data_IF_010981709408
#
_entry.id   IF_010981709408
#
_cell.length_a   1.000
_cell.length_b   1.000
_cell.length_c   1.000
_cell.angle_alpha   90.00
_cell.angle_beta   90.00
_cell.angle_gamma   90.00
#
_symmetry.space_group_name_H-M   'P 1'
#
loop_
_entity.id
_entity.type
_entity.pdbx_description
1 polymer ?
#
# COMPACT_ATOMS: atom_id res chain seq x y z
N UNK A 1 6.77 -2.69 8.55
CA UNK A 1 6.57 -3.74 9.13
C UNK A 1 7.82 -4.14 9.94
N UNK A 2 7.63 -5.00 11.19
CA UNK A 2 8.04 -6.00 11.96
C UNK A 2 7.67 -7.09 12.55
N UNK A 3 8.71 -8.09 12.74
CA UNK A 3 8.05 -9.22 12.90
C UNK A 3 8.93 -10.13 14.23
N UNK A 4 7.42 -10.74 14.79
CA UNK A 4 7.85 -10.98 16.50
C UNK A 4 7.56 -12.71 16.45
N UNK A 5 6.48 -13.01 15.36
CA UNK A 5 6.40 -14.51 15.66
C UNK A 5 5.71 -14.94 14.09
N UNK A 6 5.66 -16.17 13.96
CA UNK A 6 5.70 -17.03 12.31
C UNK A 6 4.21 -16.49 12.44
N UNK A 7 3.34 -15.56 11.24
CA UNK A 7 1.93 -15.28 11.17
C UNK A 7 1.42 -16.43 10.40
N UNK A 8 1.88 -17.51 9.85
CA UNK A 8 1.31 -18.60 8.95
C UNK A 8 0.38 -18.81 9.52
N UNK A 9 0.53 -19.35 10.65
CA UNK A 9 -0.60 -20.35 11.77
C UNK A 9 -1.78 -19.72 11.91
N UNK A 10 -1.73 -18.29 11.95
CA UNK A 10 -3.37 -17.07 11.39
C UNK A 10 -3.80 -16.59 10.46
N UNK A 11 -3.06 -17.39 9.22
CA UNK A 11 -4.02 -16.80 8.31
C UNK A 11 -4.76 -18.00 7.63
N UNK A 12 -6.13 -17.09 7.05
CA UNK A 12 -7.32 -18.23 7.40
C UNK A 12 -7.37 -19.02 5.89
N UNK A 13 -6.63 -20.27 5.62
CA UNK A 13 -6.44 -21.00 4.74
C UNK A 13 -7.61 -20.97 3.75
N UNK A 14 -9.14 -20.97 3.88
CA UNK A 14 -9.83 -21.04 3.26
C UNK A 14 -10.27 -19.75 2.72
N UNK A 15 -9.79 -18.91 2.86
CA UNK A 15 -10.01 -17.38 2.22
C UNK A 15 -8.58 -17.56 0.82
N UNK A 16 -9.43 -17.27 -0.36
CA UNK A 16 -8.32 -16.82 -1.50
C UNK A 16 -7.53 -15.75 -1.28
N UNK A 17 -7.87 -14.70 -0.60
CA UNK A 17 -7.07 -13.26 0.07
C UNK A 17 -7.67 -13.69 1.58
N UNK A 18 -6.42 -13.05 2.10
CA UNK A 18 -6.74 -12.26 3.26
C UNK A 18 -5.69 -11.34 3.44
N UNK A 19 -6.32 -10.41 4.21
CA UNK A 19 -5.86 -8.83 4.76
C UNK A 19 -5.86 -8.24 5.74
N UNK A 20 -4.85 -6.63 5.72
CA UNK A 20 -4.87 -6.01 6.91
C UNK A 20 -6.31 -5.04 7.15
N UNK A 21 -6.41 -4.49 8.42
CA UNK A 21 -7.33 -4.21 8.78
C UNK A 21 -6.54 -2.77 9.57
N UNK A 22 -7.65 -1.53 9.07
CA UNK A 22 -6.94 -0.33 10.20
C UNK A 22 -8.02 -0.56 11.53
N UNK A 23 -9.04 -1.11 11.69
CA UNK A 23 -10.36 -0.90 12.68
C UNK A 23 -10.70 -2.55 12.72
N UNK A 24 -10.05 -3.46 12.87
CA UNK A 24 -10.61 -4.91 12.73
C UNK A 24 -11.85 -5.22 13.80
N UNK A 25 -12.85 -5.27 13.71
CA UNK A 25 -14.33 -6.26 14.55
C UNK A 25 -14.35 -7.44 13.86
N UNK A 26 -14.62 -8.50 15.07
CA UNK A 26 -15.06 -9.47 14.37
C UNK A 26 -16.30 -10.05 14.46
N UNK A 27 -17.26 -8.96 15.18
CA UNK A 27 -18.64 -8.82 14.52
C UNK A 27 -19.33 -8.12 13.07
N UNK A 28 -18.21 -7.69 12.43
CA UNK A 28 -18.50 -7.38 11.19
C UNK A 28 -18.21 -8.51 10.24
N UNK A 29 -19.30 -8.42 9.08
CA UNK A 29 -18.93 -8.86 8.14
C UNK A 29 -17.71 -9.13 7.41
N UNK A 30 -16.51 -9.58 6.76
CA UNK A 30 -15.73 -9.63 6.27
C UNK A 30 -15.45 -8.12 5.63
N UNK A 31 -16.22 -7.89 4.55
CA UNK A 31 -16.00 -6.47 3.61
C UNK A 31 -16.44 -5.67 4.51
N UNK A 32 -17.08 -5.75 5.56
CA UNK A 32 -17.75 -4.23 6.50
C UNK A 32 -16.31 -3.75 7.44
N UNK A 33 -15.69 -4.79 7.15
CA UNK A 33 -14.09 -4.23 7.80
C UNK A 33 -13.44 -3.30 6.74
N UNK A 34 -12.72 -1.83 7.57
CA UNK A 34 -11.44 -1.35 6.81
C UNK A 34 -10.26 -2.46 6.59
N UNK A 35 -10.85 -2.90 5.11
CA UNK A 35 -9.85 -3.46 4.54
C UNK A 35 -8.44 -2.70 3.67
N UNK A 36 -7.03 -3.04 4.15
CA UNK A 36 -6.32 -2.51 3.49
C UNK A 36 -5.24 -3.62 3.24
N UNK A 37 -4.41 -2.93 1.76
CA UNK A 37 -3.31 -3.57 1.19
C UNK A 37 -1.87 -3.47 1.49
N UNK A 38 -1.81 -2.74 2.45
CA UNK A 38 -0.36 -2.93 2.63
C UNK A 38 0.08 -4.10 3.31
N UNK A 39 -0.32 -4.86 4.20
CA UNK A 39 -0.48 -6.62 3.96
C UNK A 39 -1.54 -7.49 3.84
N UNK A 40 -1.00 -8.35 3.04
CA UNK A 40 -2.04 -9.54 2.71
C UNK A 40 -1.21 -10.53 2.44
N UNK A 41 -2.13 -11.79 2.12
CA UNK A 41 -2.08 -13.45 2.13
C UNK A 41 -2.87 -13.39 0.59
N UNK A 42 -2.11 -14.10 -0.72
CA UNK A 42 -3.16 -14.76 -1.80
C UNK A 42 -2.53 -15.99 -1.85
N UNK A 43 -3.60 -16.53 -1.73
CA UNK A 43 -3.32 -18.05 -2.36
C UNK A 43 -3.05 -17.93 -3.85
N UNK A 44 -1.95 -19.09 -4.47
CA UNK A 44 -2.03 -19.04 -6.35
C UNK A 44 -3.14 -20.61 -6.34
N UNK A 45 -4.03 -20.28 -7.13
CA UNK A 45 -5.35 -20.57 -7.38
C UNK A 45 -5.60 -19.75 -9.01
N UNK A 46 -6.34 -20.34 -10.12
CA UNK A 46 -6.76 -19.78 -10.97
C UNK A 46 -8.15 -18.97 -10.43
N UNK A 47 -8.90 -18.96 -9.06
CA UNK A 47 -9.88 -18.28 -8.93
C UNK A 47 -8.88 -16.38 -8.19
N UNK A 48 -7.52 -16.83 -8.12
CA UNK A 48 -7.01 -16.05 -7.27
C UNK A 48 -6.03 -15.17 -8.66
N UNK A 49 -5.42 -15.63 -9.68
CA UNK A 49 -5.19 -15.12 -10.90
C UNK A 49 -6.35 -14.59 -11.57
N UNK A 50 -7.50 -14.92 -11.58
CA UNK A 50 -8.37 -14.01 -12.14
C UNK A 50 -9.19 -12.98 -11.37
N UNK A 51 -9.32 -13.09 -9.79
CA UNK A 51 -9.03 -11.81 -9.16
C UNK A 51 -7.99 -10.85 -9.28
N UNK A 52 -7.05 -10.84 -9.44
CA UNK A 52 -6.06 -10.07 -9.94
C UNK A 52 -6.01 -9.21 -10.87
N UNK A 53 -6.31 -9.84 -11.61
CA UNK A 53 -6.54 -9.52 -13.12
C UNK A 53 -7.50 -8.52 -13.42
N UNK A 54 -8.63 -9.25 -12.34
CA UNK A 54 -9.82 -8.07 -12.73
C UNK A 54 -9.73 -6.58 -11.61
N UNK A 55 -8.76 -6.87 -10.43
CA UNK A 55 -8.21 -5.93 -10.23
C UNK A 55 -7.22 -4.82 -10.96
N UNK A 56 -6.69 -5.31 -11.41
CA UNK A 56 -5.61 -4.61 -12.57
C UNK A 56 -6.85 -4.03 -13.71
N UNK A 57 -7.38 -4.71 -14.69
CA UNK A 57 -8.26 -4.46 -15.41
C UNK A 57 -9.35 -3.24 -14.56
N UNK A 58 -9.63 -3.24 -13.50
CA UNK A 58 -10.54 -1.98 -12.80
C UNK A 58 -10.09 -0.41 -12.33
N UNK A 59 -8.33 -0.37 -12.69
CA UNK A 59 -7.62 0.78 -12.67
C UNK A 59 -8.06 2.19 -13.77
N UNK A 60 -8.99 1.19 -14.91
CA UNK A 60 -9.60 2.17 -15.97
C UNK A 60 -10.53 2.94 -15.24
N UNK A 61 -11.16 2.04 -14.59
CA UNK A 61 -12.63 2.77 -14.30
C UNK A 61 -12.25 3.76 -12.67
N UNK A 62 -11.38 3.81 -12.33
CA UNK A 62 -10.59 4.68 -11.55
C UNK A 62 -9.31 5.31 -11.56
N UNK A 63 -9.38 6.27 -12.45
CA UNK A 63 -8.10 7.27 -12.80
C UNK A 63 -7.73 7.93 -11.78
N UNK A 64 -6.30 7.58 -11.60
CA UNK A 64 -5.29 8.31 -10.59
C UNK A 64 -6.04 7.81 -9.04
N UNK A 65 -6.37 6.76 -8.89
CA UNK A 65 -6.38 5.99 -7.93
C UNK A 65 -5.15 4.81 -8.03
N UNK A 66 -4.71 4.43 -6.42
CA UNK A 66 -3.79 3.33 -6.07
C UNK A 66 -4.65 2.35 -5.98
N UNK A 67 -4.13 0.97 -5.99
CA UNK A 67 -4.49 -0.19 -5.83
C UNK A 67 -5.57 -0.52 -4.49
N UNK A 68 -4.94 -0.01 -3.27
CA UNK A 68 -5.83 -0.35 -2.15
C UNK A 68 -7.54 0.48 -2.76
N UNK A 69 -7.29 1.66 -3.16
CA UNK A 69 -8.49 2.60 -3.12
C UNK A 69 -9.19 1.96 -4.16
N UNK A 70 -8.88 1.22 -5.49
CA UNK A 70 -9.56 0.11 -6.30
C UNK A 70 -10.12 -0.75 -5.66
N UNK A 71 -8.96 -1.68 -5.28
CA UNK A 71 -9.60 -3.06 -4.48
C UNK A 71 -10.96 -2.50 -3.35
N UNK A 72 -11.00 -1.61 -2.72
CA UNK A 72 -12.21 -1.29 -1.70
C UNK A 72 -13.35 -1.19 -2.72
N UNK A 73 -12.88 -0.39 -3.34
CA UNK A 73 -14.26 0.26 -4.58
C UNK A 73 -14.76 -1.32 -5.03
N UNK A 74 -14.01 -1.95 -5.58
CA UNK A 74 -14.48 -3.23 -6.43
C UNK A 74 -14.70 -4.65 -5.30
N UNK A 75 -14.51 -4.41 -4.21
CA UNK A 75 -14.42 -5.86 -3.45
C UNK A 75 -15.47 -6.91 -3.45
N UNK A 76 -16.25 -5.93 -3.35
CA UNK A 76 -18.22 -7.07 -3.50
C UNK A 76 -18.55 -6.91 -4.97
N UNK A 77 -17.82 -6.68 -6.15
CA UNK A 77 -17.91 -7.21 -7.63
C UNK A 77 -16.99 -8.29 -7.18
N UNK A 78 -15.38 -8.58 -6.56
CA UNK A 78 -14.87 -9.76 -6.30
C UNK A 78 -15.43 -10.60 -5.88
N UNK A 79 -16.05 -10.72 -4.73
CA UNK A 79 -16.90 -11.28 -4.64
C UNK A 79 -18.25 -12.37 -5.25
N UNK A 80 -18.96 -11.34 -5.98
CA UNK A 80 -20.23 -11.53 -6.44
C UNK A 80 -19.98 -12.20 -7.88
N UNK A 81 -19.20 -11.85 -8.59
CA UNK A 81 -18.80 -12.46 -10.42
C UNK A 81 -17.34 -13.30 -9.86
N UNK A 82 -16.72 -13.63 -9.12
CA UNK A 82 -15.52 -14.55 -9.47
C UNK A 82 -15.56 -15.14 -8.04
N UNK A 83 -16.69 -14.86 -6.95
CA UNK A 83 -16.62 -15.69 -5.92
C UNK A 83 -15.71 -16.29 -4.90
N UNK A 84 -15.26 -15.09 -5.36
CA UNK A 84 -13.46 -14.90 -4.09
C UNK A 84 -13.96 -14.83 -2.88
N UNK A 85 -13.32 -15.84 -1.74
CA UNK A 85 -13.50 -15.22 -0.59
C UNK A 85 -12.51 -14.43 0.03
N UNK A 86 -12.93 -13.12 0.67
CA UNK A 86 -11.64 -12.25 1.31
C UNK A 86 -11.85 -12.03 2.74
N UNK A 87 -10.89 -12.62 3.42
CA UNK A 87 -11.04 -12.12 4.66
C UNK A 87 -9.81 -11.31 5.60
N UNK A 88 -10.69 -10.17 6.49
CA UNK A 88 -9.53 -9.42 7.16
C UNK A 88 -8.86 -9.90 8.23
N UNK A 89 -7.50 -9.91 8.61
CA UNK A 89 -6.90 -10.36 9.25
C UNK A 89 -7.01 -9.96 10.97
N UNK A 90 -7.02 -10.61 11.78
CA UNK A 90 -7.26 -10.25 13.08
C UNK A 90 -5.90 -9.09 13.73
N UNK A 91 -6.09 -7.98 14.23
CA UNK A 91 -5.13 -7.20 14.70
C UNK A 91 -4.55 -7.76 16.14
N UNK A 92 -5.32 -8.65 16.32
CA UNK A 92 -4.25 -9.48 17.34
C UNK A 92 -3.29 -9.98 16.96
N UNK A 93 -3.48 -10.57 16.11
CA UNK A 93 -1.77 -11.19 15.29
C UNK A 93 -1.51 -10.34 14.40
N UNK A 94 -2.22 -9.73 13.68
CA UNK A 94 -1.65 -8.54 12.92
C UNK A 94 -1.51 -7.37 12.95
N UNK A 95 -1.26 -6.79 14.04
CA UNK A 95 -1.12 -5.40 14.66
C UNK A 95 -0.90 -4.79 13.54
N UNK A 96 -1.62 -3.02 13.62
CA UNK A 96 -0.65 -1.58 12.75
C UNK A 96 -0.65 -1.12 13.96
N UNK A 97 0.00 -0.35 13.40
CA UNK A 97 0.18 1.08 14.37
C UNK A 97 -0.87 1.84 14.46
N UNK A 98 -2.06 2.05 13.89
CA UNK A 98 -3.40 2.75 14.24
C UNK A 98 -4.04 1.43 15.25
N UNK A 99 -3.95 0.38 14.88
CA UNK A 99 -4.94 -0.75 15.86
C UNK A 99 -4.14 -2.00 16.39
N UNK A 100 -3.41 -1.75 17.80
CA UNK A 100 -2.50 -2.86 18.15
C UNK A 100 -2.94 -2.92 19.81
N UNK A 101 -2.92 -4.53 19.77
CA UNK A 101 -3.42 -4.49 21.03
C UNK A 101 -1.67 -4.54 22.33
N UNK A 102 -2.06 -4.77 23.47
CA UNK A 102 -0.68 -4.98 24.65
C UNK A 102 -0.66 -6.18 24.94
N UNK A 103 -0.80 -7.52 24.25
CA UNK A 103 -0.75 -8.45 24.06
C UNK A 103 0.57 -9.02 23.46
N UNK A 104 1.49 -9.31 23.79
CA UNK A 104 2.74 -9.52 22.88
C UNK A 104 3.11 -11.10 22.95
N UNK A 105 2.29 -11.68 23.57
CA UNK A 105 1.78 -12.87 23.72
C UNK A 105 1.82 -13.77 22.24
N UNK A 106 0.44 -13.46 21.78
CA UNK A 106 -0.43 -13.19 20.28
C UNK A 106 0.27 -12.44 19.23
N UNK A 107 0.82 -11.44 19.35
CA UNK A 107 1.21 -10.76 18.05
C UNK A 107 2.37 -11.08 17.19
N UNK A 108 1.98 -11.11 16.22
CA UNK A 108 2.90 -11.56 14.97
C UNK A 108 3.72 -10.63 14.56
N UNK A 109 2.74 -9.57 13.71
CA UNK A 109 3.52 -8.67 13.13
C UNK A 109 2.88 -6.99 13.56
N UNK A 110 3.62 -6.22 13.58
CA UNK A 110 2.93 -5.00 13.52
C UNK A 110 3.53 -3.81 12.00
N UNK A 111 2.54 -3.73 11.58
CA UNK A 111 2.63 -2.89 10.34
C UNK A 111 2.53 -1.33 10.57
N UNK A 112 3.27 -0.72 9.78
CA UNK A 112 2.53 0.78 9.94
C UNK A 112 2.18 1.96 8.97
N UNK A 113 1.56 0.66 8.31
CA UNK A 113 0.95 1.10 6.82
C UNK A 113 -0.42 2.25 6.97
N UNK A 114 -0.93 2.72 7.83
CA UNK A 114 -1.67 3.71 7.91
C UNK A 114 -0.68 5.12 8.48
N UNK A 115 0.41 4.85 9.24
CA UNK A 115 1.40 5.80 9.20
C UNK A 115 1.81 7.19 7.96
N UNK A 116 2.18 8.33 8.06
CA UNK A 116 2.69 9.23 7.35
C UNK A 116 3.91 9.83 7.63
N UNK A 117 4.83 9.51 6.53
CA UNK A 117 6.14 10.07 6.16
C UNK A 117 6.75 8.48 7.23
N UNK A 118 8.40 8.68 6.09
CA UNK A 118 8.83 7.46 6.21
C UNK A 118 9.40 7.44 7.88
N UNK A 119 10.32 8.91 8.18
CA UNK A 119 10.87 9.50 9.35
C UNK A 119 9.91 8.96 10.30
N UNK A 120 8.85 9.13 10.40
CA UNK A 120 7.54 8.72 11.19
C UNK A 120 8.09 7.08 11.59
N UNK A 121 7.53 6.74 10.11
CA UNK A 121 7.39 4.84 10.07
C UNK A 121 8.78 4.24 10.61
N UNK A 122 9.48 4.44 10.72
CA UNK A 122 11.17 4.02 11.14
C UNK A 122 11.34 4.56 12.72
N UNK A 123 11.17 5.72 13.05
CA UNK A 123 11.12 5.88 14.34
C UNK A 123 10.42 5.14 15.48
N UNK A 124 8.80 5.01 14.92
CA UNK A 124 7.99 4.37 15.89
C UNK A 124 8.22 2.79 15.61
N UNK A 125 8.22 2.20 14.62
CA UNK A 125 8.80 1.14 14.22
C UNK A 125 10.19 0.27 15.32
N UNK A 126 11.08 1.10 15.00
CA UNK A 126 12.14 0.96 15.98
C UNK A 126 11.64 1.25 17.69
N UNK A 127 10.65 1.77 18.16
CA UNK A 127 10.51 1.58 19.52
C UNK A 127 9.51 0.00 19.94
N UNK A 128 8.58 -0.21 19.02
CA UNK A 128 8.10 -1.20 18.82
C UNK A 128 9.01 -2.47 18.81
N UNK A 129 10.28 -2.25 18.03
CA UNK A 129 11.11 -3.57 18.05
C UNK A 129 12.19 -3.18 19.08
N UNK A 130 12.21 -1.93 19.82
CA UNK A 130 13.08 -1.89 21.41
C UNK A 130 12.14 -2.94 21.92
N UNK A 131 10.78 -2.76 22.45
CA UNK A 131 10.11 -2.88 23.69
C UNK A 131 9.97 -4.89 23.51
N UNK A 132 9.73 -5.03 22.06
CA UNK A 132 10.05 -6.63 21.67
C UNK A 132 11.63 -7.54 21.93
N UNK A 133 12.53 -6.73 21.98
CA UNK A 133 14.02 -6.84 22.92
C UNK A 133 14.08 -7.06 24.17
N UNK A 134 13.10 -6.04 24.81
CA UNK A 134 13.07 -5.81 25.89
C UNK A 134 12.21 -6.73 26.84
N UNK A 135 11.04 -6.94 25.76
CA UNK A 135 10.16 -8.31 26.37
C UNK A 135 10.83 -9.65 26.42
N UNK A 136 11.26 -9.92 25.18
CA UNK A 136 12.07 -11.09 24.62
C UNK A 136 13.24 -11.30 25.54
N UNK A 137 13.81 -10.46 26.04
CA UNK A 137 15.27 -10.75 27.05
C UNK A 137 15.12 -11.34 28.33
N UNK A 138 13.75 -11.21 29.52
CA UNK A 138 12.95 -12.17 30.18
C UNK A 138 13.04 -12.96 30.30
N UNK A 139 12.57 -13.49 31.44
CA UNK A 139 12.17 -15.38 31.56
C UNK A 139 11.06 -15.64 30.88
N UNK A 140 10.46 -16.60 30.92
CA UNK A 140 8.53 -16.98 30.60
C UNK A 140 8.03 -16.46 31.17
N UNK A 141 8.30 -17.04 32.86
CA UNK A 141 7.40 -16.48 34.14
C UNK A 141 7.72 -15.53 34.49
N UNK A 142 8.48 -14.56 34.29
CA UNK A 142 8.60 -13.19 34.14
C UNK A 142 7.99 -12.21 33.21
N UNK A 143 7.44 -12.82 32.12
CA UNK A 143 6.71 -12.33 31.13
C UNK A 143 5.38 -12.31 31.60
N UNK A 144 4.89 -13.45 32.48
CA UNK A 144 3.85 -13.51 32.35
C UNK A 144 3.24 -12.69 33.73
N UNK A 145 3.77 -12.37 34.60
CA UNK A 145 3.93 -11.54 35.53
C UNK A 145 4.13 -9.82 35.13
N UNK A 146 4.67 -9.75 34.04
CA UNK A 146 4.87 -8.25 34.05
C UNK A 146 3.20 -8.14 33.06
N UNK A 147 2.84 -6.67 33.15
CA UNK A 147 2.33 -6.16 32.60
C UNK A 147 2.80 -4.91 31.42
N UNK A 148 2.79 -6.40 30.73
CA UNK A 148 3.63 -5.22 29.11
C UNK A 148 2.93 -4.25 28.12
N UNK A 149 3.42 -3.46 28.00
CA UNK A 149 2.76 -2.18 27.11
C UNK A 149 3.72 -1.69 25.90
N UNK A 150 2.90 -1.69 24.87
CA UNK A 150 3.57 -0.72 23.57
C UNK A 150 4.21 0.41 24.06
N UNK A 151 5.20 0.98 23.60
CA UNK A 151 5.46 2.27 23.76
C UNK A 151 4.43 2.93 23.06
N UNK A 152 3.82 4.13 23.36
CA UNK A 152 2.87 4.71 22.60
C UNK A 152 3.13 5.70 21.19
N UNK A 153 2.96 5.02 20.26
CA UNK A 153 3.44 5.50 18.46
C UNK A 153 2.85 6.86 18.52
N UNK A 154 3.45 8.32 18.82
CA UNK A 154 3.45 9.31 19.25
C UNK A 154 3.86 9.64 17.27
N UNK A 155 4.28 9.48 16.87
CA UNK A 155 4.76 10.45 15.71
C UNK A 155 3.62 9.66 14.99
N UNK A 156 3.81 8.51 14.81
CA UNK A 156 2.39 8.36 13.74
C UNK A 156 1.29 8.37 14.52
N UNK A 157 0.72 8.69 15.50
CA UNK A 157 -0.64 8.95 15.76
C UNK A 157 -1.08 10.47 15.56
N UNK A 158 -0.08 11.86 15.53
CA UNK A 158 -0.08 12.85 15.49
C UNK A 158 0.16 13.39 13.64
N UNK A 159 1.25 11.98 13.19
CA UNK A 159 0.75 12.43 11.22
C UNK A 159 -0.32 12.00 11.16
N UNK A 160 -1.03 11.32 11.57
CA UNK A 160 -2.88 10.39 11.24
C UNK A 160 -3.77 12.17 11.81
N UNK A 161 -3.81 12.78 12.54
CA UNK A 161 -4.34 13.77 13.10
C UNK A 161 -4.43 14.51 12.36
N UNK A 162 -2.86 14.75 11.55
CA UNK A 162 -2.48 16.50 10.86
C UNK A 162 -2.94 15.86 9.59
N UNK A 163 -3.59 15.11 9.28
CA UNK A 163 -3.74 14.72 7.70
C UNK A 163 -5.25 15.11 7.69
N UNK A 164 -5.92 14.33 8.59
CA UNK A 164 -7.12 14.49 8.75
C UNK A 164 -7.58 16.09 9.03
N UNK A 165 -7.13 17.06 10.12
CA UNK A 165 -7.00 18.23 10.21
C UNK A 165 -6.95 19.10 8.41
N UNK A 166 -6.27 18.85 7.84
CA UNK A 166 -5.57 19.29 6.76
C UNK A 166 -6.89 18.91 5.53
N UNK A 167 -7.32 17.63 5.24
CA UNK A 167 -8.27 16.99 4.72
C UNK A 167 -9.70 17.98 5.07
N UNK A 168 -9.94 18.35 6.49
CA UNK A 168 -10.94 18.86 6.74
C UNK A 168 -11.35 20.18 6.66
N UNK A 169 -9.76 21.22 6.49
CA UNK A 169 -9.70 22.64 5.50
C UNK A 169 -9.93 22.30 3.85
N UNK A 170 -9.28 21.47 3.70
CA UNK A 170 -9.41 21.33 1.92
C UNK A 170 -10.97 21.00 1.36
N UNK A 171 -11.05 20.46 2.58
CA UNK A 171 -12.65 20.00 1.94
C UNK A 171 -13.51 21.24 2.40
N UNK A 172 -13.66 22.12 3.35
CA UNK A 172 -14.28 23.19 3.58
C UNK A 172 -14.04 24.66 2.63
N UNK A 173 -13.00 24.66 2.17
CA UNK A 173 -12.25 25.53 1.21
C UNK A 173 -12.59 25.16 -0.37
N UNK A 174 -12.86 23.85 -0.73
CA UNK A 174 -13.49 23.44 -1.60
C UNK A 174 -14.97 23.64 -1.92
N UNK A 175 -15.39 23.73 -0.31
CA UNK A 175 -17.06 23.65 -0.38
C UNK A 175 -17.48 25.14 -0.44
N UNK A 176 -16.52 26.15 0.10
CA UNK A 176 -16.23 27.58 0.12
C UNK A 176 -16.30 27.96 -1.93
N UNK A 177 -15.21 27.41 -2.53
CA UNK A 177 -14.78 27.64 -3.81
C UNK A 177 -16.20 27.09 -4.32
N UNK A 178 -17.38 26.19 -4.33
CA UNK A 178 -18.02 26.10 -5.11
C UNK A 178 -20.06 26.31 -4.77
N UNK A 179 -19.89 27.52 -3.66
CA UNK A 179 -20.45 28.63 -3.56
C UNK A 179 -22.14 28.19 -3.23
N UNK A 180 -22.28 27.87 -1.91
CA UNK A 180 -23.93 28.25 -1.03
C UNK A 180 -23.99 29.44 -1.72
N UNK A 181 -24.83 29.25 -3.24
CA UNK A 181 -25.40 30.49 -3.41
C UNK A 181 -26.45 30.86 -2.65
N UNK A 182 -26.93 31.95 -2.20
CA UNK A 182 -28.07 32.66 -1.05
C UNK A 182 -28.78 32.63 -2.21
N UNK A 183 -30.17 32.53 -1.81
CA UNK A 183 -30.97 32.45 -2.41
C UNK A 183 -31.75 34.42 -1.92
N UNK A 184 -31.49 34.37 -2.63
CA UNK A 184 -33.02 36.26 -2.70
C UNK A 184 -33.77 35.74 -2.87
N UNK A 185 -34.59 36.58 -2.03
CA UNK A 185 -36.22 36.22 -1.62
C UNK A 185 -37.05 36.64 -2.80
N UNK A 186 -38.06 35.93 -2.83
CA UNK A 186 -39.34 36.53 -3.16
C UNK A 186 -40.44 35.73 -2.38
N UNK A 187 -41.59 36.46 -2.19
CA UNK A 187 -42.55 35.93 -0.93
C UNK A 187 -43.58 34.95 -1.66
N UNK A 188 -44.48 34.45 -1.10
CA UNK A 188 -45.83 33.41 -1.38
C UNK A 188 -46.02 32.47 -0.45
N UNK A 189 -47.37 32.85 0.73
CA UNK A 189 -48.18 31.97 0.71
C UNK A 189 -48.40 31.28 0.82
N UNK A 190 -48.58 29.77 0.80
CA UNK A 190 -49.73 28.66 0.50
C UNK A 190 -49.22 27.10 1.36
N UNK A 191 -50.38 26.74 2.01
CA UNK A 191 -49.75 25.19 2.97
C UNK A 191 -49.68 24.06 1.99
N UNK A 192 -49.03 23.20 2.01
CA UNK A 192 -49.56 22.17 2.62
C UNK A 192 -48.77 21.23 2.85
N UNK A 193 -48.75 20.19 3.78
CA UNK A 193 -47.61 19.16 4.31
C UNK A 193 -47.83 18.01 3.57
N UNK A 194 -46.88 17.74 2.94
CA UNK A 194 -46.85 16.29 2.55
C UNK A 194 -45.58 15.78 1.21
N UNK A 195 -44.31 16.51 1.63
CA UNK A 195 -43.55 15.47 0.64
C UNK A 195 -41.69 15.74 1.11
N UNK A 196 -41.50 15.64 2.59
CA UNK A 196 -40.01 15.98 2.81
C UNK A 196 -39.34 14.54 4.13
N UNK A 197 -39.86 13.68 3.44
CA UNK A 197 -39.17 11.83 4.03
C UNK A 197 -38.10 11.38 2.94
N UNK A 198 -37.75 11.62 2.20
CA UNK A 198 -37.31 10.62 1.03
C UNK A 198 -35.98 11.26 0.20
N UNK A 199 -35.46 13.07 0.78
CA UNK A 199 -34.28 13.21 0.24
C UNK A 199 -33.41 13.43 1.47
N UNK A 200 -33.74 13.07 2.96
CA UNK A 200 -32.72 13.66 3.96
C UNK A 200 -31.54 12.14 4.61
N UNK A 201 -31.94 10.77 3.56
CA UNK A 201 -31.27 9.55 3.63
C UNK A 201 -30.38 9.29 2.49
N UNK A 202 -30.03 10.28 1.84
CA UNK A 202 -29.02 10.42 1.31
C UNK A 202 -27.91 11.54 1.02
N UNK A 203 -28.12 12.17 1.77
CA UNK A 203 -26.78 13.22 2.62
C UNK A 203 -26.65 12.78 3.78
N UNK A 204 -26.76 11.70 4.49
CA UNK A 204 -26.26 11.34 5.90
C UNK A 204 -25.03 9.93 5.73
N UNK A 205 -25.10 9.21 3.98
CA UNK A 205 -24.19 8.28 4.01
C UNK A 205 -22.81 8.66 2.57
N UNK A 206 -23.00 9.31 2.39
CA UNK A 206 -21.98 10.27 1.61
C UNK A 206 -20.78 10.77 2.41
N UNK A 207 -21.19 11.41 3.68
CA UNK A 207 -19.87 11.54 4.41
C UNK A 207 -18.80 10.66 5.05
N UNK A 208 -19.18 9.26 5.57
CA UNK A 208 -18.61 8.84 6.26
C UNK A 208 -17.53 7.77 5.12
N UNK A 209 -17.90 7.86 3.74
CA UNK A 209 -17.42 7.05 2.74
C UNK A 209 -16.74 8.11 2.24
N UNK A 210 -16.61 9.55 2.15
CA UNK A 210 -15.51 9.97 1.92
C UNK A 210 -14.24 10.40 2.78
N UNK A 211 -14.89 10.45 3.78
CA UNK A 211 -13.48 10.36 4.65
C UNK A 211 -12.57 9.41 4.79
N UNK A 212 -13.12 7.82 4.61
CA UNK A 212 -12.57 6.84 4.27
C UNK A 212 -11.29 6.65 2.99
N UNK A 213 -11.49 7.48 1.78
CA UNK A 213 -11.15 8.12 0.61
C UNK A 213 -9.88 8.32 1.35
N UNK A 214 -9.99 9.55 1.53
CA UNK A 214 -9.34 10.89 2.22
C UNK A 214 -8.10 10.55 2.90
N UNK A 215 -8.16 9.53 3.93
CA UNK A 215 -8.14 8.98 4.81
C UNK A 215 -6.70 7.80 3.76
N UNK A 216 -6.90 7.03 2.90
CA UNK A 216 -5.89 6.64 2.17
C UNK A 216 -5.06 7.83 1.34
N UNK A 217 -5.75 8.93 1.30
CA UNK A 217 -4.65 10.14 0.19
C UNK A 217 -3.75 11.31 0.93
N UNK A 218 -4.48 11.88 2.31
CA UNK A 218 -3.06 12.88 2.57
C UNK A 218 -2.09 12.08 3.61
N UNK A 219 -1.24 11.80 2.29
CA UNK A 219 0.38 11.77 3.21
C UNK A 219 1.04 12.65 1.90
N UNK A 220 1.60 14.18 2.73
CA UNK A 220 2.72 15.11 2.34
C UNK A 220 3.50 14.66 2.98
N UNK A 221 4.39 14.84 3.01
CA UNK A 221 5.84 15.47 3.62
C UNK A 221 6.68 16.81 2.94
N UNK A 222 6.53 18.02 3.17
CA UNK A 222 6.68 19.02 3.53
C UNK A 222 8.21 19.10 3.73
N UNK A 223 9.35 19.43 3.39
CA UNK A 223 10.48 19.97 3.43
C UNK A 223 11.18 20.99 2.80
N UNK A 224 11.11 22.30 3.09
CA UNK A 224 11.80 23.54 2.23
C UNK A 224 13.29 23.33 2.90
N UNK A 225 14.19 23.83 2.03
CA UNK A 225 15.21 24.58 1.96
C UNK A 225 16.28 24.97 0.70
N UNK A 226 16.14 25.92 0.25
CA UNK A 226 16.69 26.25 -1.11
C UNK A 226 18.40 25.71 -1.52
N UNK A 227 18.72 25.58 -2.75
CA UNK A 227 19.67 26.61 -2.90
C UNK A 227 19.17 27.03 -4.54
N UNK A 228 19.36 27.74 -5.40
CA UNK A 228 19.10 28.83 -6.68
C UNK A 228 20.07 28.01 -7.97
N UNK A 229 19.44 28.18 -9.36
CA UNK A 229 20.45 28.02 -10.11
C UNK A 229 20.69 29.63 -10.48
N UNK A 230 21.80 29.76 -10.47
CA UNK A 230 22.24 31.10 -11.72
C UNK A 230 22.47 30.73 -13.15
N UNK A 231 21.73 31.23 -14.27
CA UNK A 231 21.84 31.96 -15.03
C UNK A 231 23.01 31.03 -15.89
N UNK A 232 22.92 30.61 -17.63
CA UNK A 232 23.33 30.80 -18.51
C UNK A 232 23.58 29.09 -19.16
N UNK A 233 23.43 29.50 -20.63
CA UNK A 233 23.01 30.34 -21.65
C UNK A 233 22.79 29.65 -22.89
N UNK A 234 21.95 30.23 -23.79
CA UNK A 234 21.36 29.95 -24.92
C UNK A 234 22.46 29.47 -26.42
N UNK A 235 21.90 28.88 -27.00
CA UNK A 235 22.13 28.87 -28.32
C UNK A 235 21.55 27.68 -28.80
N UNK A 236 20.17 27.86 -29.78
CA UNK A 236 19.80 28.58 -31.48
C UNK A 236 19.86 27.79 -32.26
N UNK A 237 18.41 27.06 -32.16
CA UNK A 237 17.74 26.71 -33.68
C UNK A 237 18.36 27.86 -35.07
N UNK A 238 17.31 27.40 -36.00
CA UNK A 238 17.37 26.03 -36.90
C UNK A 238 17.99 26.14 -38.01
N UNK A 239 17.16 24.96 -38.79
CA UNK A 239 17.11 25.13 -40.39
C UNK A 239 15.93 24.24 -40.80
N UNK A 240 15.13 24.81 -41.41
CA UNK A 240 14.36 24.15 -42.01
C UNK A 240 13.82 23.88 -43.48
N UNK A 241 13.33 22.71 -43.85
CA UNK A 241 12.91 22.29 -45.16
C UNK A 241 12.16 21.13 -44.64
N UNK A 242 10.62 20.98 -44.63
CA UNK A 242 9.68 21.24 -46.15
C UNK A 242 9.33 20.18 -46.46
N UNK A 243 8.21 19.16 -46.07
CA UNK A 243 6.65 18.96 -46.85
C UNK A 243 6.79 18.20 -48.14
N UNK A 244 6.64 16.99 -48.12
CA UNK A 244 5.82 16.08 -49.46
C UNK A 244 6.07 14.56 -49.28
N UNK A 245 5.07 14.05 -48.74
CA UNK A 245 3.85 13.54 -49.13
C UNK A 245 3.37 12.50 -49.86
N UNK A 246 3.65 11.32 -49.30
CA UNK A 246 2.87 10.18 -49.49
C UNK A 246 2.06 9.20 -48.22
N UNK A 247 0.92 8.75 -48.06
CA UNK A 247 -0.08 8.34 -47.74
C UNK A 247 -0.06 6.42 -48.02
N UNK A 248 0.37 5.69 -47.58
CA UNK A 248 -0.62 4.35 -48.00
C UNK A 248 -0.27 3.48 -46.78
N UNK A 249 -0.75 2.60 -46.32
CA UNK A 249 -1.72 1.89 -44.53
C UNK A 249 0.07 1.01 -44.43
N UNK A 250 0.70 1.13 -43.29
CA UNK A 250 0.98 0.09 -42.03
C UNK A 250 0.43 0.34 -41.03
N UNK A 251 -0.42 -0.58 -40.75
CA UNK A 251 -0.93 -0.54 -39.05
C UNK A 251 0.51 -0.58 -38.12
N UNK A 252 0.05 0.31 -37.44
CA UNK A 252 1.64 0.19 -36.05
C UNK A 252 1.30 -1.18 -35.27
N UNK A 253 2.27 -2.10 -35.75
CA UNK A 253 2.93 -2.98 -34.61
C UNK A 253 2.76 -2.53 -33.30
N UNK A 254 2.29 -2.96 -32.13
CA UNK A 254 2.29 -2.34 -30.91
C UNK A 254 3.50 -2.78 -30.55
N UNK A 255 4.46 -2.37 -30.09
CA UNK A 255 6.01 -2.35 -28.97
C UNK A 255 5.58 -2.60 -28.05
N UNK A 256 5.85 -4.06 -27.57
CA UNK A 256 5.38 -4.12 -26.19
C UNK A 256 5.82 -5.81 -25.43
N UNK A 257 5.65 -6.62 -26.36
CA UNK A 257 5.76 -8.28 -26.11
C UNK A 257 7.36 -8.57 -25.59
N UNK A 258 8.28 -8.14 -26.11
CA UNK A 258 9.90 -8.88 -25.89
C UNK A 258 10.13 -8.66 -24.52
N UNK A 259 9.99 -7.30 -24.20
CA UNK A 259 10.75 -6.41 -22.95
C UNK A 259 9.58 -7.14 -21.64
N UNK A 260 8.45 -7.22 -21.58
CA UNK A 260 7.71 -7.70 -20.33
C UNK A 260 8.04 -9.49 -20.43
N UNK A 261 8.20 -10.32 -21.59
CA UNK A 261 8.82 -11.76 -21.34
C UNK A 261 10.13 -11.91 -20.56
N UNK A 262 11.16 -11.16 -21.18
CA UNK A 262 12.33 -11.06 -20.74
C UNK A 262 12.24 -10.62 -18.96
N UNK A 263 11.29 -9.42 -18.52
CA UNK A 263 11.80 -8.85 -17.30
C UNK A 263 11.22 -10.05 -16.19
N UNK A 264 10.04 -10.66 -16.50
CA UNK A 264 9.59 -11.66 -15.92
C UNK A 264 10.45 -13.07 -15.73
N UNK A 265 11.21 -12.93 -16.67
CA UNK A 265 11.94 -14.33 -16.98
C UNK A 265 12.75 -14.83 -16.11
N UNK A 266 13.55 -13.72 -15.23
CA UNK A 266 14.32 -13.28 -13.92
C UNK A 266 13.27 -13.59 -12.61
N UNK A 267 12.94 -13.29 -12.85
CA UNK A 267 11.68 -13.94 -11.30
C UNK A 267 11.21 -15.55 -11.43
N UNK A 268 10.33 -15.86 -12.76
CA UNK A 268 10.95 -17.11 -12.89
C UNK A 268 11.31 -18.26 -12.26
N UNK A 269 13.31 -17.83 -12.25
CA UNK A 269 14.45 -18.40 -11.92
C UNK A 269 14.88 -18.35 -10.51
N UNK A 270 14.16 -16.84 -10.14
CA UNK A 270 14.31 -16.79 -8.53
C UNK A 270 13.41 -17.54 -7.80
N UNK A 271 11.88 -17.31 -8.13
CA UNK A 271 10.74 -17.84 -7.09
C UNK A 271 10.88 -19.89 -6.21
N UNK A 272 11.71 -20.26 -7.49
CA UNK A 272 11.84 -21.67 -7.22
C UNK A 272 13.08 -21.70 -5.79
N UNK A 273 14.34 -20.96 -5.48
CA UNK A 273 14.89 -20.48 -4.26
C UNK A 273 14.70 -19.82 -3.47
N UNK A 274 13.34 -19.26 -3.51
CA UNK A 274 13.13 -18.55 -2.58
C UNK A 274 11.59 -18.64 -1.58
N UNK A 275 10.95 -19.99 -2.35
CA UNK A 275 9.72 -20.13 -2.29
C UNK A 275 9.88 -20.93 -1.21
N UNK A 276 8.94 -21.26 -0.09
CA UNK A 276 8.86 -22.13 0.73
C UNK A 276 8.54 -23.81 0.30
N UNK A 277 9.47 -25.06 0.87
CA UNK A 277 9.15 -26.46 0.16
C UNK A 277 7.96 -26.25 0.26
N UNK A 278 7.03 -26.50 1.57
CA UNK A 278 5.42 -26.85 1.88
C UNK A 278 4.81 -26.49 0.49
N UNK A 279 4.59 -24.96 0.15
CA UNK A 279 3.58 -24.74 -0.30
C UNK A 279 3.81 -23.87 -1.32
N UNK A 280 5.01 -23.61 -1.41
CA UNK A 280 5.43 -22.29 -2.38
C UNK A 280 5.21 -20.97 -2.08
N UNK A 281 5.10 -20.70 -0.99
CA UNK A 281 4.96 -19.30 -0.27
C UNK A 281 5.94 -18.39 -0.31
N UNK A 282 6.17 -17.42 -0.52
CA UNK A 282 6.86 -16.15 -0.84
C UNK A 282 6.75 -14.85 -0.24
N UNK A 283 7.54 -14.36 0.30
CA UNK A 283 7.61 -13.12 1.40
C UNK A 283 7.83 -12.21 0.53
N UNK A 284 7.07 -11.17 -0.25
CA UNK A 284 6.82 -10.19 -1.05
C UNK A 284 7.06 -8.93 -0.28
N UNK A 285 8.23 -8.09 -0.71
CA UNK A 285 8.03 -6.78 0.01
C UNK A 285 8.74 -6.07 -0.87
N UNK A 286 8.17 -4.68 -0.73
CA UNK A 286 8.63 -3.58 -2.48
C UNK A 286 9.68 -2.57 -1.73
N UNK A 287 10.52 -2.38 -1.96
CA UNK A 287 11.64 -0.85 -1.56
C UNK A 287 11.95 -0.14 -2.49
N UNK A 288 12.13 1.13 -2.60
CA UNK A 288 12.66 2.07 -3.26
C UNK A 288 13.92 2.75 -2.60
N UNK A 289 14.96 3.69 -3.16
CA UNK A 289 16.46 3.75 -2.27
C UNK A 289 15.76 4.35 -1.15
N UNK A 290 14.83 4.99 -0.65
CA UNK A 290 14.49 5.95 0.50
C UNK A 290 14.40 4.24 1.46
N UNK A 291 13.51 3.39 1.23
CA UNK A 291 13.51 2.85 2.13
C UNK A 291 14.73 1.73 2.64
N UNK A 292 15.21 1.31 1.03
CA UNK A 292 16.27 0.61 1.33
C UNK A 292 17.92 1.07 1.51
N UNK A 293 18.05 2.22 2.32
CA UNK A 293 18.95 3.18 2.39
C UNK A 293 19.02 2.78 3.98
N UNK A 294 20.39 2.26 4.33
CA UNK A 294 20.84 2.49 5.61
C UNK A 294 20.28 3.09 6.77
N UNK A 295 19.86 2.42 7.99
CA UNK A 295 19.09 2.87 8.95
C UNK A 295 17.83 3.12 8.73
N UNK A 296 17.10 2.38 7.48
CA UNK A 296 15.47 2.95 6.89
C UNK A 296 15.12 1.50 7.55
N UNK A 297 14.06 1.10 6.43
CA UNK A 297 12.91 0.26 6.86
C UNK A 297 12.93 -1.25 6.43
N UNK A 298 14.13 -1.31 5.29
CA UNK A 298 14.45 -2.48 5.01
C UNK A 298 15.53 -2.83 5.95
N UNK A 299 16.12 -2.42 6.42
CA UNK A 299 17.37 -2.66 7.66
C UNK A 299 16.23 -3.47 8.63
N UNK A 300 15.82 -2.59 9.24
CA UNK A 300 14.59 -3.17 10.45
C UNK A 300 13.30 -4.11 10.35
N UNK A 301 13.45 -4.18 9.20
CA UNK A 301 12.33 -5.02 8.78
C UNK A 301 12.88 -6.20 8.21
N UNK A 302 14.42 -6.80 8.38
CA UNK A 302 15.45 -7.78 8.26
C UNK A 302 15.80 -8.23 9.57
N UNK A 303 16.02 -7.33 10.38
CA UNK A 303 16.58 -7.47 11.88
C UNK A 303 15.54 -8.18 12.56
N UNK A 304 13.96 -7.66 12.57
CA UNK A 304 12.51 -8.06 13.41
C UNK A 304 13.22 -9.87 12.64
N UNK A 305 13.15 -9.95 11.67
CA UNK A 305 12.65 -11.58 11.52
C UNK A 305 13.90 -12.41 12.53
N UNK A 306 15.00 -11.49 12.64
CA UNK A 306 16.46 -12.36 13.61
C UNK A 306 16.20 -12.58 15.07
N UNK A 307 15.39 -10.91 15.41
CA UNK A 307 14.71 -10.98 16.67
C UNK A 307 13.46 -11.45 17.11
N UNK A 308 12.39 -11.58 16.43
CA UNK A 308 11.36 -12.37 16.25
C UNK A 308 11.60 -13.81 16.80
N UNK A 309 11.18 -14.41 17.67
CA UNK A 309 10.92 -15.94 17.97
C UNK A 309 10.61 -17.02 16.98
N UNK A 310 11.86 -17.69 16.44
CA UNK A 310 11.08 -18.70 15.20
C UNK A 310 11.00 -18.33 13.97
N UNK A 311 11.70 -16.82 13.84
CA UNK A 311 11.61 -16.38 12.29
C UNK A 311 12.63 -16.44 11.66
N UNK A 312 14.13 -16.55 12.26
CA UNK A 312 14.99 -16.42 11.56
C UNK A 312 14.82 -16.66 10.39
N UNK A 313 14.41 -18.36 10.28
CA UNK A 313 14.61 -19.01 8.96
C UNK A 313 13.73 -18.44 7.88
N UNK A 314 12.61 -17.42 8.25
CA UNK A 314 11.56 -17.14 7.18
C UNK A 314 12.31 -15.86 6.41
N UNK A 315 13.72 -15.86 6.87
CA UNK A 315 14.46 -14.69 5.78
C UNK A 315 14.99 -14.99 5.01
N UNK A 316 15.07 -16.49 4.71
CA UNK A 316 15.66 -16.95 3.28
C UNK A 316 14.25 -17.23 2.12
N UNK A 317 12.88 -16.85 2.97
CA UNK A 317 11.84 -16.89 2.19
C UNK A 317 11.48 -14.86 1.73
N UNK A 318 12.02 -14.42 2.06
CA UNK A 318 11.54 -13.24 1.56
C UNK A 318 12.40 -12.47 0.34
N UNK A 319 11.52 -12.22 -0.76
CA UNK A 319 11.55 -12.03 -1.79
C UNK A 319 11.46 -10.25 -1.89
N UNK A 320 13.18 -9.62 -1.81
CA UNK A 320 13.04 -8.23 -2.16
C UNK A 320 12.81 -7.44 -3.49
N UNK A 321 11.97 -6.77 -3.31
CA UNK A 321 11.39 -6.16 -5.01
C UNK A 321 11.72 -4.68 -4.84
N UNK A 322 13.07 -4.35 -5.52
CA UNK A 322 13.51 -2.90 -5.60
C UNK A 322 12.77 -2.42 -6.92
N UNK A 323 12.51 -1.28 -6.98
CA UNK A 323 11.82 -0.46 -7.67
C UNK A 323 12.77 0.32 -8.58
N UNK A 324 13.65 0.90 -8.02
CA UNK A 324 15.05 1.37 -8.24
C UNK A 324 16.21 1.28 -8.53
N UNK A 325 17.15 1.51 -9.47
CA UNK A 325 18.42 0.82 -9.13
C UNK A 325 18.91 1.25 -7.58
N UNK A 326 19.02 2.25 -7.18
CA UNK A 326 19.68 2.48 -5.75
C UNK A 326 19.01 1.27 -4.62
N UNK A 327 17.63 1.44 -4.93
CA UNK A 327 17.17 0.22 -3.97
C UNK A 327 17.75 -1.05 -4.48
N UNK A 328 17.64 -1.28 -5.15
CA UNK A 328 18.36 -2.53 -5.54
C UNK A 328 20.42 -3.05 -5.31
N UNK A 329 20.81 -1.83 -5.78
CA UNK A 329 22.05 -2.01 -5.09
C UNK A 329 22.13 -2.19 -3.36
N UNK A 330 21.34 -1.24 -2.78
CA UNK A 330 21.34 -1.44 -0.93
C UNK A 330 20.62 -2.92 -0.59
N UNK A 331 19.58 -3.30 -1.64
CA UNK A 331 19.16 -4.60 -0.98
C UNK A 331 19.87 -5.82 -1.28
N UNK A 332 21.20 -5.75 -2.78
CA UNK A 332 22.33 -6.67 -2.62
C UNK A 332 23.09 -6.47 -1.93
N UNK A 333 23.32 -5.61 -1.38
CA UNK A 333 24.57 -5.15 -0.27
C UNK A 333 23.65 -5.74 1.11
N UNK A 334 22.72 -6.44 1.61
CA UNK A 334 22.19 -6.51 2.74
C UNK A 334 21.40 -7.98 2.77
N UNK A 335 20.78 -8.46 1.72
CA UNK A 335 20.26 -9.54 0.99
C UNK A 335 19.98 -10.47 -0.07
N UNK A 336 20.53 -11.52 0.16
CA UNK A 336 20.49 -12.62 -1.15
C UNK A 336 19.27 -12.39 -2.22
N UNK A 337 17.97 -12.35 -1.76
CA UNK A 337 17.07 -12.67 -2.65
C UNK A 337 16.00 -11.42 -3.30
N UNK A 338 17.00 -10.39 -4.14
CA UNK A 338 16.10 -9.25 -4.45
C UNK A 338 16.14 -9.26 -6.14
N UNK A 339 14.77 -8.70 -6.64
CA UNK A 339 14.66 -8.51 -7.72
C UNK A 339 14.39 -7.08 -8.04
N UNK A 340 14.94 -6.30 -9.40
CA UNK A 340 14.62 -5.52 -9.89
C UNK A 340 13.22 -5.16 -10.86
N UNK A 341 12.36 -4.13 -10.66
CA UNK A 341 11.28 -4.37 -10.96
C UNK A 341 11.93 -2.90 -12.24
N UNK A 342 11.74 -3.08 -13.51
CA UNK A 342 11.77 -1.47 -13.88
C UNK A 342 10.71 -1.17 -14.83
N UNK A 343 10.00 0.14 -14.03
CA UNK A 343 9.26 0.86 -14.19
C UNK A 343 9.68 1.83 -15.54
N UNK A 344 8.83 2.21 -16.44
CA UNK A 344 9.02 3.25 -17.50
C UNK A 344 9.45 4.30 -16.70
N UNK A 345 10.52 4.83 -16.78
CA UNK A 345 11.72 5.84 -16.30
C UNK A 345 11.19 7.29 -17.08
N UNK A 346 9.90 7.30 -17.43
CA UNK A 346 9.16 9.05 -17.91
C UNK A 346 9.09 9.61 -16.96
N UNK A 347 8.80 9.16 -15.86
CA UNK A 347 8.31 9.36 -14.16
C UNK A 347 9.42 9.51 -13.41
N UNK A 348 10.42 10.63 -13.61
CA UNK A 348 11.64 10.78 -12.34
C UNK A 348 10.99 10.51 -10.93
N UNK A 349 11.56 9.05 -10.71
CA UNK A 349 11.46 8.73 -9.26
C UNK A 349 12.68 9.71 -8.53
N UNK A 350 13.09 11.12 -8.48
CA UNK A 350 13.75 11.41 -7.33
C UNK A 350 13.16 11.24 -6.12
N UNK A 351 14.37 10.51 -5.77
CA UNK A 351 14.75 10.12 -3.78
C UNK A 351 13.52 10.46 -2.71
N UNK A 352 12.23 11.07 -3.34
CA UNK A 352 10.97 11.45 -2.10
C UNK A 352 9.90 11.18 -3.38
N UNK A 353 9.85 10.11 -3.87
CA UNK A 353 8.25 10.23 -4.88
C UNK A 353 7.02 10.91 -3.80
N UNK A 354 6.70 12.32 -3.85
CA UNK A 354 5.42 12.09 -3.51
C UNK A 354 4.58 11.43 -3.33
N UNK A 355 3.69 10.87 -2.15
CA UNK A 355 2.73 9.69 -1.88
C UNK A 355 1.50 10.68 -2.98
N UNK A 356 0.84 9.39 -3.86
CA UNK A 356 0.18 9.77 -4.65
C UNK A 356 0.62 10.71 -5.60
N UNK A 357 1.59 11.14 -6.03
CA UNK A 357 2.02 11.31 -7.44
C UNK A 357 1.96 10.47 -8.47
N UNK A 358 1.49 10.63 -9.62
CA UNK A 358 1.39 9.85 -10.91
C UNK A 358 2.72 8.87 -10.66
N UNK A 359 4.01 8.96 -10.54
CA UNK A 359 4.59 8.03 -10.33
C UNK A 359 4.44 7.39 -9.24
N UNK A 360 4.31 7.21 -8.34
CA UNK A 360 3.82 6.71 -6.81
C UNK A 360 2.53 5.40 -7.78
N UNK A 361 1.14 6.15 -8.23
CA UNK A 361 0.55 5.21 -8.34
C UNK A 361 0.62 4.33 -9.52
N UNK A 362 1.70 4.70 -10.48
CA UNK A 362 2.59 3.66 -11.33
C UNK A 362 2.96 2.92 -10.88
N UNK A 363 3.94 2.91 -9.67
CA UNK A 363 4.71 2.13 -8.90
C UNK A 363 4.02 1.15 -8.39
N UNK A 364 2.55 1.39 -7.62
CA UNK A 364 1.90 0.68 -7.02
C UNK A 364 1.09 -0.22 -7.61
N UNK A 365 0.49 0.30 -9.07
CA UNK A 365 0.04 -0.66 -10.35
C UNK A 365 1.34 -2.06 -11.08
N UNK A 366 2.64 -1.25 -10.91
CA UNK A 366 3.91 -2.32 -11.49
C UNK A 366 3.67 -3.24 -10.19
N UNK A 367 3.79 -3.05 -8.95
CA UNK A 367 3.46 -4.20 -7.67
C UNK A 367 2.71 -5.09 -7.87
N UNK A 368 1.17 -4.57 -8.35
CA UNK A 368 0.29 -5.58 -8.50
C UNK A 368 0.35 -6.32 -10.08
N UNK A 369 1.41 -5.97 -11.02
CA UNK A 369 1.67 -6.46 -12.03
C UNK A 369 2.39 -7.84 -11.95
N UNK A 370 3.59 -7.70 -11.18
CA UNK A 370 4.38 -8.61 -10.20
C UNK A 370 4.10 -9.70 -9.76
N UNK A 371 3.11 -9.14 -8.87
CA UNK A 371 1.79 -10.17 -7.91
C UNK A 371 1.01 -10.76 -8.56
N UNK A 372 0.80 -10.45 -9.78
CA UNK A 372 -0.16 -11.14 -11.05
C UNK A 372 0.73 -12.50 -11.64
N UNK A 373 1.80 -12.09 -11.78
CA UNK A 373 3.11 -13.08 -12.64
C UNK A 373 3.16 -13.84 -11.14
N UNK A 374 3.31 -14.01 -10.45
CA UNK A 374 3.79 -14.62 -8.81
C UNK A 374 3.07 -15.78 -8.93
N UNK A 375 1.64 -15.06 -8.99
CA UNK A 375 0.01 -16.45 -8.92
C UNK A 375 0.43 -16.98 -10.22
N UNK A 376 0.55 -16.28 -11.40
CA UNK A 376 0.27 -17.40 -12.86
C UNK A 376 1.76 -18.13 -12.89
N UNK A 377 2.54 -18.29 -12.21
CA UNK A 377 3.47 -19.30 -11.83
C UNK A 377 3.48 -20.01 -10.80
N UNK A 378 2.42 -19.97 -9.98
CA UNK A 378 1.94 -21.21 -9.14
C UNK A 378 2.60 -20.87 -7.40
N UNK A 379 3.03 -19.54 -7.53
CA UNK A 379 3.47 -19.09 -5.93
C UNK A 379 2.38 -18.32 -5.17
N UNK A 380 2.13 -18.78 -3.85
CA UNK A 380 1.42 -17.80 -3.08
C UNK A 380 2.35 -16.62 -2.22
N UNK A 381 2.22 -15.48 -2.39
CA UNK A 381 2.62 -14.67 -1.64
C UNK A 381 1.72 -13.88 -0.34
#
# INVERSE_FOLDING_TARGET
MVWFRNPFQHFPVYADMSCSSDDFKPSRAPLDNPLNTGLYYIKSTHRSVEMIKYWRAARERFPGQHDQAVFVNIRHELVTKLQVRIQPLDTVYYGGICEYHDDPEKVCTIHADCCVGLDTKVHDLKAFAADWKNYTSQAPEERQKAAFKWTYPTRCRDSIVYSFSIARFASKELMNKHGAGRPSGLCGQGKDAASYHVLSFLLGAALPTALLFYLASDRLGEGLSSISPSSWGSSRTPTTQQLAGATDHTAPTSPTSQGQESEFAELAELLPRVATDDDRTVILTSVNEAFARPNSLLGLFRESFRAGEGTEHLLDHVLVVAVDAMAFVHCKAVHPHCYRLEVDSATYLSSESSFLSAAYVELVWAKLSLQQRVLELGYNF
#
